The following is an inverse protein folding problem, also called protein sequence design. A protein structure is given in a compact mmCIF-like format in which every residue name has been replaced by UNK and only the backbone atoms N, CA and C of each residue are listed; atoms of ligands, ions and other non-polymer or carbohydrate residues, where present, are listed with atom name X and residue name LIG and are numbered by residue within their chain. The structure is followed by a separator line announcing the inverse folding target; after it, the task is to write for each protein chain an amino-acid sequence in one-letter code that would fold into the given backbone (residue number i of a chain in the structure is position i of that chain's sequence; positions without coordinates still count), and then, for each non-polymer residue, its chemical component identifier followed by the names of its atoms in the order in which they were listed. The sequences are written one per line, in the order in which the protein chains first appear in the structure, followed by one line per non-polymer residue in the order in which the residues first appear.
data_IF_840630286300
#
_entry.id   IF_840630286300
#
_cell.length_a   1.000
_cell.length_b   1.000
_cell.length_c   1.000
_cell.angle_alpha   90.00
_cell.angle_beta   90.00
_cell.angle_gamma   90.00
#
_symmetry.space_group_name_H-M   'P 1'
#
loop_
_entity.id
_entity.type
_entity.pdbx_description
1 polymer ?
#
# COMPACT_ATOMS: atom_id res chain seq x y z
N UNK A 1 -14.70 -3.86 15.62
CA UNK A 1 -14.88 -5.02 14.71
C UNK A 1 -16.89 -4.97 14.44
N UNK A 2 -17.68 -4.50 15.26
CA UNK A 2 -18.76 -4.22 15.26
C UNK A 2 -19.26 -3.31 13.72
N UNK A 3 -18.23 -2.33 13.81
CA UNK A 3 -18.76 -1.09 12.60
C UNK A 3 -18.52 -1.68 11.56
N UNK A 4 -17.64 -2.57 11.35
CA UNK A 4 -17.38 -3.08 9.75
C UNK A 4 -18.53 -4.06 9.48
N UNK A 5 -19.14 -4.59 10.02
CA UNK A 5 -20.66 -4.98 9.80
C UNK A 5 -21.96 -4.06 9.21
N UNK A 6 -21.69 -3.29 9.84
CA UNK A 6 -22.47 -1.73 9.53
C UNK A 6 -22.28 -1.31 7.92
N UNK A 7 -21.05 -1.57 7.22
CA UNK A 7 -20.48 -1.21 6.46
C UNK A 7 -21.69 -1.09 4.77
N UNK A 8 -21.68 -0.38 4.34
CA UNK A 8 -22.66 -0.64 2.73
C UNK A 8 -21.94 -1.74 2.49
N UNK A 9 -22.82 -2.85 1.64
CA UNK A 9 -22.26 -4.12 1.34
C UNK A 9 -20.93 -3.74 0.14
N UNK A 10 -21.45 -2.65 -0.89
CA UNK A 10 -20.47 -2.37 -1.90
C UNK A 10 -19.31 -1.91 -1.67
N UNK A 11 -19.30 -1.01 -0.71
CA UNK A 11 -18.36 -0.58 -0.07
C UNK A 11 -17.05 -1.58 0.47
N UNK A 12 -17.84 -2.36 1.10
CA UNK A 12 -16.88 -3.48 1.35
C UNK A 12 -16.41 -4.65 0.80
N UNK A 13 -17.48 -4.85 0.14
CA UNK A 13 -16.46 -5.48 -1.29
C UNK A 13 -15.93 -5.35 -2.66
N UNK A 14 -15.67 -4.01 -3.18
CA UNK A 14 -15.25 -3.03 -3.77
C UNK A 14 -13.77 -2.99 -2.78
N UNK A 15 -13.46 -2.57 -1.68
CA UNK A 15 -12.67 -2.43 -1.07
C UNK A 15 -11.65 -3.31 -0.96
N UNK A 16 -11.98 -4.91 -0.10
CA UNK A 16 -11.63 -6.07 -0.01
C UNK A 16 -11.37 -6.63 -1.26
N UNK A 17 -11.96 -6.77 -2.92
CA UNK A 17 -11.47 -7.06 -4.06
C UNK A 17 -10.44 -6.44 -4.46
N UNK A 18 -10.30 -4.66 -4.60
CA UNK A 18 -8.78 -3.72 -4.63
C UNK A 18 -7.63 -4.52 -3.75
N UNK A 19 -7.89 -5.44 -2.73
CA UNK A 19 -6.69 -6.31 -2.22
C UNK A 19 -5.98 -7.16 -2.82
N UNK A 20 -7.02 -7.65 -3.92
CA UNK A 20 -6.55 -8.81 -4.86
C UNK A 20 -4.92 -9.00 -5.37
N UNK A 21 -4.62 -7.74 -6.16
CA UNK A 21 -3.43 -7.15 -7.13
C UNK A 21 -2.41 -7.26 -5.69
N UNK A 22 -2.38 -6.71 -4.83
CA UNK A 22 -1.29 -6.40 -3.53
C UNK A 22 -1.43 -8.19 -3.09
N UNK A 23 -2.37 -8.89 -2.28
CA UNK A 23 -2.00 -9.44 -1.99
C UNK A 23 -1.68 -11.02 -2.92
N UNK A 24 -1.91 -11.02 -4.07
CA UNK A 24 -1.64 -12.22 -4.70
C UNK A 24 -0.32 -12.68 -5.27
N UNK A 25 0.77 -11.53 -5.27
CA UNK A 25 1.78 -11.07 -5.52
C UNK A 25 2.56 -11.82 -4.74
N UNK A 26 2.65 -11.69 -3.04
CA UNK A 26 3.87 -11.98 -2.78
C UNK A 26 3.59 -13.15 -2.46
N UNK A 27 1.86 -13.67 -2.44
CA UNK A 27 1.03 -14.71 -1.98
C UNK A 27 1.83 -15.70 -3.33
N UNK A 28 1.97 -15.90 -4.13
CA UNK A 28 2.11 -16.14 -5.66
C UNK A 28 3.89 -16.53 -5.44
N UNK A 29 4.69 -15.75 -5.38
CA UNK A 29 6.24 -15.46 -5.27
C UNK A 29 6.54 -16.48 -3.92
N UNK A 30 5.91 -16.63 -2.71
CA UNK A 30 6.05 -17.59 -1.46
C UNK A 30 6.00 -19.21 -1.94
N UNK A 31 4.72 -18.90 -2.46
CA UNK A 31 4.17 -20.59 -3.16
C UNK A 31 5.36 -21.03 -4.23
N UNK A 32 5.27 -20.66 -5.01
CA UNK A 32 6.74 -20.82 -6.21
C UNK A 32 8.60 -20.52 -5.37
N UNK A 33 8.25 -20.32 -4.45
CA UNK A 33 9.73 -20.25 -2.82
C UNK A 33 10.87 -19.42 -4.34
N UNK A 34 10.07 -18.34 -5.27
CA UNK A 34 10.92 -17.87 -6.22
C UNK A 34 10.43 -16.44 -5.94
N UNK A 35 11.41 -15.57 -6.21
CA UNK A 35 11.16 -13.90 -6.25
C UNK A 35 11.41 -13.30 -7.74
N UNK A 36 10.39 -12.84 -8.08
CA UNK A 36 10.21 -12.11 -9.81
C UNK A 36 10.17 -10.81 -9.44
N UNK A 37 11.47 -10.06 -10.14
CA UNK A 37 11.27 -8.83 -9.67
C UNK A 37 10.25 -7.98 -10.51
N UNK A 38 9.95 -8.24 -12.11
CA UNK A 38 8.47 -7.55 -12.56
C UNK A 38 7.09 -7.85 -11.79
N UNK A 39 7.31 -8.84 -11.16
CA UNK A 39 5.55 -8.96 -10.33
C UNK A 39 5.56 -8.18 -8.78
N UNK A 40 6.67 -7.91 -8.00
CA UNK A 40 7.02 -6.73 -7.37
C UNK A 40 7.21 -5.80 -7.98
N UNK A 41 7.22 -5.06 -9.10
CA UNK A 41 7.03 -3.60 -9.92
C UNK A 41 5.66 -3.52 -10.00
N UNK A 42 5.03 -4.40 -10.36
CA UNK A 42 3.34 -4.62 -10.72
C UNK A 42 2.24 -4.21 -9.41
N UNK A 43 2.90 -4.78 -8.37
CA UNK A 43 2.97 -4.68 -7.08
C UNK A 43 2.76 -3.40 -6.62
N UNK A 44 3.91 -3.25 -6.77
CA UNK A 44 4.46 -1.47 -6.15
C UNK A 44 3.51 -0.35 -7.00
N UNK A 45 3.46 -1.03 -8.41
CA UNK A 45 2.91 0.38 -9.54
C UNK A 45 1.18 0.04 -8.92
N UNK A 46 0.94 -0.90 -8.66
CA UNK A 46 -0.41 -1.24 -8.29
C UNK A 46 -1.30 -0.11 -6.80
N UNK A 47 0.14 -0.86 -6.08
CA UNK A 47 0.31 0.10 -4.27
C UNK A 47 0.05 1.83 -4.67
N UNK A 48 1.28 2.39 -5.63
CA UNK A 48 0.75 3.69 -5.70
C UNK A 48 -0.46 4.05 -6.59
N UNK A 49 -1.09 3.47 -7.34
CA UNK A 49 -2.12 3.82 -8.05
C UNK A 49 -3.07 4.01 -6.62
N UNK A 50 -3.38 3.02 -5.75
CA UNK A 50 -4.44 3.21 -4.78
C UNK A 50 -3.98 4.14 -3.84
N UNK A 51 -2.55 4.24 -3.39
CA UNK A 51 -2.45 5.67 -2.81
C UNK A 51 -3.17 7.08 -3.35
N UNK A 52 -2.70 7.15 -4.55
CA UNK A 52 -2.83 8.19 -5.61
C UNK A 52 -4.85 8.48 -5.53
N UNK A 53 -5.13 6.92 -5.32
CA UNK A 53 -6.57 6.91 -5.41
C UNK A 53 -7.10 7.50 -4.14
N UNK A 54 -6.66 7.39 -3.34
CA UNK A 54 -6.71 8.00 -1.63
C UNK A 54 -6.91 9.19 -1.57
N UNK A 55 -5.39 9.66 -2.30
CA UNK A 55 -5.83 11.63 -2.42
C UNK A 55 -7.01 11.83 -2.93
N UNK A 56 -6.94 11.33 -3.90
CA UNK A 56 -8.13 11.63 -5.20
C UNK A 56 -9.06 12.12 -4.72
N UNK A 57 -9.84 10.58 -3.51
CA UNK A 57 -11.08 10.68 -2.35
C UNK A 57 -11.38 12.16 -1.73
N UNK A 58 -10.31 13.27 -1.16
CA UNK A 58 -10.60 13.78 -0.57
C UNK A 58 -11.12 15.07 -1.41
N UNK A 59 -10.51 15.28 -2.64
CA UNK A 59 -11.45 16.26 -3.30
C UNK A 59 -13.16 15.56 -3.70
N UNK A 60 -13.31 14.37 -3.99
CA UNK A 60 -14.76 14.03 -3.97
C UNK A 60 -15.40 14.35 -2.46
N UNK A 61 -14.52 14.08 -1.42
CA UNK A 61 -15.59 14.56 -0.06
C UNK A 61 -15.35 15.79 0.51
N UNK A 62 -14.39 16.92 -0.19
CA UNK A 62 -14.22 17.89 0.37
C UNK A 62 -15.19 19.48 -0.51
N UNK A 63 -15.04 19.18 -1.79
CA UNK A 63 -15.87 19.82 -2.76
C UNK A 63 -17.78 20.00 -2.21
N UNK A 64 -18.50 18.89 -2.25
CA UNK A 64 -19.74 19.09 -2.09
C UNK A 64 -19.92 20.07 -1.68
N UNK A 65 -20.87 21.07 -1.57
CA UNK A 65 -21.44 21.78 -0.58
C UNK A 65 -22.03 22.18 0.52
N UNK A 66 -22.71 21.01 0.90
CA UNK A 66 -23.13 20.51 1.91
C UNK A 66 -22.08 19.41 2.69
N UNK A 67 -20.79 19.25 2.50
CA UNK A 67 -19.45 18.20 2.79
C UNK A 67 -19.22 18.73 4.47
N UNK A 68 -19.02 18.47 5.36
CA UNK A 68 -18.88 18.54 6.50
C UNK A 68 -17.12 18.80 6.35
N UNK A 69 -16.01 18.41 5.30
CA UNK A 69 -14.94 18.88 5.42
C UNK A 69 -15.00 20.41 4.10
N UNK A 70 -14.47 20.87 4.45
CA UNK A 70 -14.23 21.81 2.76
C UNK A 70 -13.17 22.57 2.25
N UNK A 71 -13.28 22.60 1.45
CA UNK A 71 -12.03 22.61 0.02
C UNK A 71 -10.91 24.04 0.62
N UNK A 72 -10.51 23.65 1.75
CA UNK A 72 -9.02 24.03 2.37
C UNK A 72 -8.30 24.01 1.96
N UNK A 73 -7.04 24.59 2.25
CA UNK A 73 -5.79 24.06 2.13
C UNK A 73 -4.89 22.77 2.85
N UNK A 74 -5.83 22.64 3.89
CA UNK A 74 -5.42 21.35 4.71
C UNK A 74 -5.96 20.13 4.12
N UNK A 75 -7.07 20.56 3.72
CA UNK A 75 -7.86 18.97 2.91
C UNK A 75 -7.07 19.19 1.50
N UNK A 76 -7.04 19.62 0.79
CA UNK A 76 -6.10 19.94 -0.92
C UNK A 76 -4.66 19.55 -0.84
N UNK A 77 -4.26 20.30 0.27
CA UNK A 77 -2.57 19.90 0.39
C UNK A 77 -2.44 18.62 0.83
N UNK A 78 -3.03 17.62 1.55
CA UNK A 78 -3.42 16.44 2.32
C UNK A 78 -3.59 15.36 0.91
N UNK A 79 -4.44 15.87 -0.19
CA UNK A 79 -4.92 15.42 -1.03
C UNK A 79 -3.96 15.12 -1.95
N UNK A 80 -2.72 16.06 -2.32
CA UNK A 80 -2.12 16.52 -3.88
C UNK A 80 -0.32 15.39 -2.64
N UNK A 81 0.03 15.77 -0.87
CA UNK A 81 0.60 14.72 -0.74
C UNK A 81 0.82 13.55 -1.03
N UNK A 82 -0.37 12.70 -1.21
CA UNK A 82 -0.53 11.05 -1.18
C UNK A 82 -0.14 10.91 -2.73
N UNK A 83 -0.43 11.09 -4.13
CA UNK A 83 -0.04 10.90 -5.46
C UNK A 83 1.30 11.24 -5.32
N UNK A 84 2.04 12.69 -4.70
CA UNK A 84 3.56 12.78 -4.89
C UNK A 84 4.45 11.77 -4.40
N UNK A 85 3.87 11.13 -3.00
CA UNK A 85 4.55 9.98 -2.15
C UNK A 85 4.72 8.94 -3.21
N UNK A 86 3.41 8.31 -3.75
CA UNK A 86 3.24 7.56 -4.52
C UNK A 86 3.94 7.19 -5.71
N UNK A 87 4.21 8.90 -6.33
CA UNK A 87 5.06 8.91 -7.63
C UNK A 87 6.55 8.63 -7.20
N UNK A 88 7.00 9.42 -5.91
CA UNK A 88 8.34 9.07 -5.67
C UNK A 88 9.15 7.73 -5.16
N UNK A 89 7.46 7.07 -4.26
CA UNK A 89 7.49 5.34 -4.59
C UNK A 89 8.09 4.61 -6.15
N UNK A 90 7.78 5.33 -6.92
CA UNK A 90 7.90 4.60 -8.32
C UNK A 90 9.19 4.94 -8.87
N UNK A 91 10.10 6.06 -8.16
CA UNK A 91 11.20 6.51 -8.73
C UNK A 91 12.46 5.60 -8.23
N UNK A 92 12.16 5.16 -6.67
CA UNK A 92 12.94 4.32 -6.27
C UNK A 92 13.59 3.67 -6.76
N UNK A 93 14.23 2.85 -7.15
CA UNK A 93 15.20 1.69 -8.28
C UNK A 93 15.47 0.38 -7.18
N UNK A 94 15.09 0.50 -5.94
CA UNK A 94 15.28 -0.58 -4.90
C UNK A 94 13.60 -0.83 -4.80
N UNK A 95 13.10 -2.18 -4.68
CA UNK A 95 11.78 -2.43 -4.79
C UNK A 95 11.20 -2.11 -2.51
N UNK A 96 12.51 -2.93 -1.94
CA UNK A 96 12.21 -2.43 -0.79
C UNK A 96 12.17 -1.30 -0.28
N UNK A 97 12.73 -0.77 -0.63
CA UNK A 97 12.18 1.09 -0.71
C UNK A 97 11.41 1.58 -1.09
N UNK A 98 10.64 1.23 -2.18
CA UNK A 98 9.74 1.46 -2.77
C UNK A 98 8.25 1.19 -2.36
N UNK A 99 8.29 -0.07 -1.60
CA UNK A 99 7.64 -0.94 -0.63
C UNK A 99 7.46 -0.15 0.95
N UNK A 100 8.02 -0.07 1.17
CA UNK A 100 8.59 1.18 2.34
C UNK A 100 7.73 2.27 2.26
N UNK A 101 8.27 3.06 0.98
CA UNK A 101 7.87 4.63 0.95
C UNK A 101 6.13 4.54 0.96
N UNK A 102 5.53 3.80 0.12
CA UNK A 102 4.08 3.30 0.43
C UNK A 102 3.56 2.70 1.44
N UNK A 103 4.11 1.76 2.62
CA UNK A 103 3.45 1.79 3.24
C UNK A 103 3.99 2.61 4.20
N UNK A 104 4.49 3.69 4.41
CA UNK A 104 4.60 5.20 5.21
C UNK A 104 3.44 6.00 4.27
N UNK A 105 3.74 6.23 3.01
CA UNK A 105 2.10 6.67 2.49
C UNK A 105 0.76 6.12 2.85
N UNK A 106 0.76 5.04 3.05
CA UNK A 106 -0.47 4.73 3.57
C UNK A 106 -1.15 5.08 4.92
N UNK A 107 0.07 4.93 5.65
CA UNK A 107 0.08 5.13 7.05
C UNK A 107 -0.47 7.02 7.13
N UNK A 108 0.23 7.41 6.32
CA UNK A 108 0.07 9.18 6.07
C UNK A 108 -1.40 9.24 6.23
N UNK A 109 -2.02 8.58 4.74
CA UNK A 109 -3.40 8.82 4.26
C UNK A 109 -3.77 7.77 5.82
N UNK A 110 -3.78 6.80 6.75
CA UNK A 110 -4.73 6.15 7.25
C UNK A 110 -4.69 7.26 8.60
N UNK A 111 -3.94 7.98 8.85
CA UNK A 111 -3.52 9.52 9.81
C UNK A 111 -4.78 10.16 9.31
N UNK A 112 -4.62 10.49 8.48
CA UNK A 112 -5.33 11.75 7.70
C UNK A 112 -7.18 11.23 8.05
N UNK A 113 -6.93 10.19 7.74
CA UNK A 113 -8.70 9.47 7.29
C UNK A 113 -9.06 9.43 8.69
N UNK A 114 -8.32 8.88 9.83
CA UNK A 114 -8.48 9.08 11.36
C UNK A 114 -8.48 10.30 12.03
N UNK A 115 -7.62 11.18 11.78
CA UNK A 115 -7.02 12.22 12.85
C UNK A 115 -7.95 13.15 12.15
N UNK A 116 -7.59 13.76 11.09
CA UNK A 116 -8.12 15.27 10.36
C UNK A 116 -9.59 15.02 9.78
N UNK A 117 -10.38 14.10 9.69
CA UNK A 117 -11.82 14.16 9.51
C UNK A 117 -12.48 13.04 10.03
N UNK A 118 -12.53 14.07 11.75
CA UNK A 118 -13.37 13.52 12.31
C UNK A 118 -14.83 12.84 12.23
N UNK A 119 -15.42 13.51 10.64
CA UNK A 119 -16.67 13.51 10.02
C UNK A 119 -17.15 12.15 9.49
N UNK A 120 -15.80 11.38 9.19
CA UNK A 120 -16.02 10.26 8.56
C UNK A 120 -16.78 9.15 9.37
N UNK A 121 -17.80 8.38 9.37
CA UNK A 121 -18.54 7.80 9.48
C UNK A 121 -18.03 5.93 9.84
N UNK A 122 -17.69 5.46 11.61
CA UNK A 122 -17.34 4.95 12.13
C UNK A 122 -17.03 3.40 11.44
N UNK A 123 -17.58 2.91 10.60
CA UNK A 123 -17.64 2.07 9.54
C UNK A 123 -16.78 2.37 8.33
N UNK A 124 -16.90 3.24 7.43
CA UNK A 124 -15.26 3.55 6.91
C UNK A 124 -14.17 3.52 7.51
N UNK A 125 -14.24 4.63 8.75
CA UNK A 125 -12.88 4.39 9.44
C UNK A 125 -12.27 2.67 9.66
N UNK A 126 -13.25 2.25 9.93
CA UNK A 126 -12.58 0.78 10.66
C UNK A 126 -12.58 0.05 9.15
N UNK A 127 -13.46 -0.10 7.71
CA UNK A 127 -13.17 -0.50 6.92
C UNK A 127 -11.65 -0.41 5.94
N UNK A 128 -10.99 1.34 6.16
CA UNK A 128 -9.72 2.09 6.28
C UNK A 128 -8.54 1.52 6.54
N UNK A 129 -8.94 1.23 8.15
CA UNK A 129 -7.39 0.62 8.86
C UNK A 129 -7.57 -0.53 8.30
N UNK A 130 -8.34 -1.87 7.86
CA UNK A 130 -8.17 -2.71 7.73
C UNK A 130 -7.60 -3.25 6.48
N UNK A 131 -8.16 -2.14 5.43
CA UNK A 131 -7.62 -2.61 3.96
C UNK A 131 -5.75 -1.94 4.30
N UNK A 132 -5.87 -0.61 5.04
CA UNK A 132 -4.27 -0.22 4.81
C UNK A 132 -3.66 -1.51 5.75
N UNK A 133 -4.02 -1.80 6.61
CA UNK A 133 -3.24 -2.61 6.94
C UNK A 133 -2.89 -4.15 6.14
N UNK A 134 -3.85 -4.68 5.72
CA UNK A 134 -3.22 -5.62 4.92
C UNK A 134 -2.55 -5.13 3.15
N UNK A 135 -3.04 -4.19 2.75
CA UNK A 135 -1.82 -3.77 2.40
C UNK A 135 -0.34 -3.58 2.36
N UNK A 136 -0.45 -2.79 3.59
CA UNK A 136 1.36 -3.02 4.16
C UNK A 136 1.56 -4.46 4.43
N UNK A 137 0.88 -5.10 5.29
CA UNK A 137 1.57 -6.12 5.42
C UNK A 137 1.94 -7.23 4.14
N UNK A 138 0.81 -6.95 2.91
CA UNK A 138 1.46 -7.54 1.45
C UNK A 138 2.73 -7.15 1.19
N UNK A 139 2.70 -5.68 1.19
CA UNK A 139 4.28 -5.18 0.59
C UNK A 139 5.17 -4.98 1.16
N UNK A 140 5.41 -5.25 2.56
CA UNK A 140 6.30 -6.19 3.59
C UNK A 140 6.86 -7.54 3.51
N UNK A 141 5.44 -8.15 2.78
CA UNK A 141 6.17 -9.42 2.68
C UNK A 141 6.90 -9.86 1.60
N UNK A 142 6.63 -9.19 0.33
CA UNK A 142 7.35 -8.97 -0.91
C UNK A 142 8.84 -8.52 -0.45
N UNK A 143 8.98 -7.54 0.05
CA UNK A 143 10.25 -7.25 0.30
C UNK A 143 11.07 -8.44 1.62
N UNK A 144 10.17 -8.71 2.37
CA UNK A 144 10.96 -9.90 3.27
C UNK A 144 11.48 -10.92 2.43
N UNK A 145 10.56 -11.92 0.57
CA UNK A 145 10.37 -12.57 0.30
C UNK A 145 11.88 -12.14 -0.50
N UNK A 146 12.36 -11.04 -1.26
CA UNK A 146 13.14 -10.79 -2.12
C UNK A 146 14.59 -10.69 -1.19
N UNK A 147 14.90 -10.38 0.06
CA UNK A 147 15.84 -10.53 1.19
C UNK A 147 16.34 -11.86 1.31
N UNK A 148 15.44 -12.65 1.30
CA UNK A 148 15.46 -13.68 1.65
C UNK A 148 15.87 -14.86 0.41
N UNK A 149 15.78 -14.27 -0.99
CA UNK A 149 15.96 -14.74 -1.95
C UNK A 149 17.47 -14.17 -2.29
N UNK A 150 17.97 -13.23 -1.93
CA UNK A 150 19.49 -12.61 -2.19
C UNK A 150 20.06 -12.92 -1.44
N UNK A 151 19.67 -13.44 -0.38
CA UNK A 151 20.78 -14.03 0.79
C UNK A 151 21.00 -15.57 0.31
N UNK A 152 19.92 -16.38 -0.46
CA UNK A 152 20.16 -17.25 -0.67
C UNK A 152 20.99 -17.92 -1.88
N UNK A 153 21.35 -16.72 -2.88
CA UNK A 153 22.06 -16.39 -3.65
C UNK A 153 23.53 -16.53 -3.00
N UNK A 154 23.48 -15.62 -2.32
CA UNK A 154 24.85 -15.30 -1.12
C UNK A 154 25.28 -16.38 -0.92
N UNK A 155 24.37 -17.32 0.05
CA UNK A 155 25.14 -18.61 0.49
C UNK A 155 25.78 -19.40 -0.36
N UNK A 156 24.93 -19.80 -1.59
CA UNK A 156 25.51 -20.24 -2.69
C UNK A 156 26.96 -20.08 -3.44
N UNK A 157 27.56 -19.09 -3.28
CA UNK A 157 28.77 -18.78 -3.54
C UNK A 157 30.25 -19.19 -2.97
N UNK A 158 30.26 -19.63 -2.14
CA UNK A 158 31.72 -19.88 -1.09
C UNK A 158 31.92 -21.28 -1.48
N UNK A 159 32.58 -21.54 -2.68
CA UNK A 159 33.40 -23.05 -2.39
C UNK A 159 34.07 -22.94 -4.06
N UNK A 160 33.77 -22.36 -5.04
CA UNK A 160 33.99 -22.64 -6.71
C UNK A 160 35.71 -21.90 -7.06
N UNK A 161 36.13 -21.06 -5.73
CA UNK A 161 37.77 -19.93 -5.46
C UNK A 161 38.19 -20.46 -4.81
N UNK A 162 38.12 -22.09 -4.19
CA UNK A 162 39.00 -22.36 -2.92
C UNK A 162 39.86 -23.68 -3.77
N UNK A 163 38.90 -24.04 -5.27
CA UNK A 163 39.96 -25.38 -5.33
C UNK A 163 40.63 -25.13 -7.06
N UNK A 164 41.45 -23.71 -6.97
CA UNK A 164 42.57 -23.40 -8.03
C UNK A 164 43.29 -22.46 -7.09
N UNK A 165 44.24 -23.30 -6.13
CA UNK A 165 45.66 -23.11 -5.74
C UNK A 165 46.16 -24.39 -5.77
#
# INVERSE_FOLDING_TARGET
MKSLKDSPKPALYLSLAGLIPLVSVPLFMVIQRTYHPELALVQVTYGAVIVSFIGGMKWGFAVPENSPAKPDWLNLANSTILPLLAWQALLLKDITSSAVMLVISLGVALHYDLSLLPTYPLWFKGLRIVVTVVAALSLLATSVVKVVSENSLTDSRPERQSTKQ
#
